data_IF_165397302484
#
_entry.id   IF_165397302484
#
_cell.length_a   1.000
_cell.length_b   1.000
_cell.length_c   1.000
_cell.angle_alpha   90.00
_cell.angle_beta   90.00
_cell.angle_gamma   90.00
#
_symmetry.space_group_name_H-M   'P 1'
#
loop_
_entity.id
_entity.type
_entity.pdbx_description
1 polymer ?
#
# COMPACT_ATOMS: atom_id res chain seq x y z
N UNK A 1 13.80 -26.58 4.81
CA UNK A 1 12.40 -25.72 5.90
C UNK A 1 13.13 -24.32 6.13
N UNK A 2 13.94 -23.93 7.23
CA UNK A 2 14.57 -22.77 7.33
C UNK A 2 14.82 -21.82 6.68
N UNK A 3 15.33 -22.62 5.35
CA UNK A 3 15.70 -21.54 3.91
C UNK A 3 14.72 -21.36 3.33
N UNK A 4 13.14 -22.30 3.17
CA UNK A 4 12.36 -21.29 2.55
C UNK A 4 11.33 -20.42 3.50
N UNK A 5 11.43 -20.06 4.87
CA UNK A 5 11.30 -19.77 5.80
C UNK A 5 12.25 -18.12 5.44
N UNK A 6 12.72 -18.13 5.48
CA UNK A 6 14.09 -17.23 5.22
C UNK A 6 13.58 -16.22 4.20
N UNK A 7 13.76 -17.11 2.78
CA UNK A 7 13.62 -16.60 1.37
C UNK A 7 12.08 -15.81 1.69
N UNK A 8 11.05 -16.54 1.73
CA UNK A 8 9.41 -16.00 1.83
C UNK A 8 9.84 -14.72 2.87
N UNK A 9 9.91 -14.32 3.77
CA UNK A 9 10.93 -13.42 4.57
C UNK A 9 11.56 -12.31 4.00
N UNK A 10 12.25 -12.79 3.31
CA UNK A 10 13.16 -11.83 2.48
C UNK A 10 11.95 -11.30 1.26
N UNK A 11 11.09 -11.77 0.55
CA UNK A 11 10.23 -11.56 -0.61
C UNK A 11 9.22 -10.52 0.00
N UNK A 12 8.84 -11.00 1.27
CA UNK A 12 7.51 -10.27 1.42
C UNK A 12 8.44 -8.72 2.10
N UNK A 13 9.33 -8.62 2.80
CA UNK A 13 9.58 -7.08 3.28
C UNK A 13 9.95 -6.35 1.82
N UNK A 14 10.79 -7.48 1.17
CA UNK A 14 11.43 -6.69 -0.39
C UNK A 14 9.83 -5.66 -0.93
N UNK A 15 8.77 -6.76 -1.53
CA UNK A 15 7.35 -6.46 -1.67
C UNK A 15 6.98 -5.61 -0.66
N UNK A 16 6.97 -5.19 0.39
CA UNK A 16 6.38 -4.03 1.38
C UNK A 16 7.26 -2.87 1.18
N UNK A 17 8.83 -2.77 0.82
CA UNK A 17 8.97 -1.51 0.82
C UNK A 17 8.78 -1.39 -0.38
N UNK A 18 9.04 -1.76 -1.47
CA UNK A 18 8.90 -1.51 -3.05
C UNK A 18 7.22 -0.57 -3.25
N UNK A 19 6.33 -1.61 -2.67
CA UNK A 19 5.33 -0.89 -2.87
C UNK A 19 4.51 0.43 -1.85
N UNK A 20 5.36 0.14 -0.89
CA UNK A 20 4.95 1.65 0.05
C UNK A 20 6.04 2.56 -0.71
N UNK A 21 6.87 2.73 -0.97
CA UNK A 21 7.83 3.49 -1.62
C UNK A 21 6.71 4.49 -2.86
N UNK A 22 5.93 2.89 -3.52
CA UNK A 22 5.59 3.51 -4.77
C UNK A 22 3.56 3.94 -4.25
N UNK A 23 3.59 3.46 -3.06
CA UNK A 23 2.46 4.34 -2.52
C UNK A 23 2.29 5.65 -2.12
N UNK A 24 3.52 6.10 -1.20
CA UNK A 24 4.37 7.41 -0.85
C UNK A 24 4.08 8.39 -2.85
N UNK A 25 4.48 7.52 -3.64
CA UNK A 25 4.54 8.33 -4.58
C UNK A 25 3.04 8.76 -5.17
N UNK A 26 2.50 8.14 -5.77
CA UNK A 26 1.49 7.60 -5.95
C UNK A 26 0.34 8.73 -5.06
N UNK A 27 0.59 8.90 -3.46
CA UNK A 27 0.24 9.89 -2.96
C UNK A 27 0.60 11.83 -3.23
N UNK A 28 2.33 11.32 -3.27
CA UNK A 28 2.58 12.51 -3.44
C UNK A 28 2.17 13.26 -4.82
N UNK A 29 1.91 12.49 -5.76
CA UNK A 29 1.23 12.84 -6.95
C UNK A 29 0.02 13.01 -6.88
N UNK A 30 -1.35 12.59 -6.45
CA UNK A 30 -2.02 12.97 -6.35
C UNK A 30 -2.47 14.47 -5.21
N UNK A 31 -2.51 14.06 -4.03
CA UNK A 31 -2.38 15.43 -3.66
C UNK A 31 -1.61 16.67 -3.39
N UNK A 32 -0.46 16.48 -4.16
CA UNK A 32 0.88 17.51 -5.25
C UNK A 32 -0.11 18.42 -6.52
N UNK A 33 -0.95 17.34 -6.78
CA UNK A 33 -1.71 18.11 -7.72
C UNK A 33 -2.95 17.95 -7.69
N UNK A 34 -3.92 17.72 -6.57
CA UNK A 34 -4.90 17.61 -5.73
C UNK A 34 -6.22 18.51 -6.51
N UNK A 35 -6.05 20.35 -6.87
CA UNK A 35 -6.71 20.91 -6.77
C UNK A 35 -6.83 20.77 -8.83
N UNK A 36 -5.60 20.11 -9.38
CA UNK A 36 -5.71 19.81 -10.88
C UNK A 36 -6.57 18.54 -11.26
N UNK A 37 -6.46 17.48 -10.40
CA UNK A 37 -6.78 16.05 -10.65
C UNK A 37 -8.79 16.37 -10.25
N UNK A 38 -8.50 17.51 -9.63
CA UNK A 38 -10.10 16.92 -8.72
C UNK A 38 -10.86 18.13 -10.16
N UNK A 39 -10.60 19.07 -9.95
CA UNK A 39 -10.89 19.98 -10.98
C UNK A 39 -11.69 19.49 -12.90
N UNK A 40 -10.29 18.61 -13.23
CA UNK A 40 -10.38 17.98 -14.15
C UNK A 40 -11.35 16.71 -14.23
N UNK A 41 -11.46 15.99 -13.17
CA UNK A 41 -12.74 14.80 -12.98
C UNK A 41 -13.89 15.31 -12.81
N UNK A 42 -14.26 16.54 -11.92
CA UNK A 42 -15.25 16.82 -11.60
C UNK A 42 -16.04 17.83 -12.21
N UNK A 43 -15.48 18.93 -12.99
CA UNK A 43 -16.13 19.81 -13.81
C UNK A 43 -15.69 19.94 -14.85
N UNK A 44 -14.13 19.35 -15.51
CA UNK A 44 -13.82 19.06 -16.93
C UNK A 44 -14.48 17.96 -17.51
N UNK A 45 -14.30 17.00 -16.89
CA UNK A 45 -15.33 15.57 -17.48
C UNK A 45 -16.36 15.52 -16.79
N UNK A 46 -17.05 15.46 -15.70
CA UNK A 46 -18.02 15.02 -15.05
C UNK A 46 -18.42 13.73 -14.79
N UNK A 47 -17.37 13.01 -14.46
CA UNK A 47 -17.13 11.47 -14.47
C UNK A 47 -18.02 12.02 -13.28
N UNK A 48 -17.57 11.68 -12.41
CA UNK A 48 -18.41 11.86 -11.06
C UNK A 48 -18.38 13.67 -9.75
N UNK A 49 -19.17 13.44 -8.84
CA UNK A 49 -19.18 14.50 -7.72
C UNK A 49 -18.38 14.32 -6.88
N UNK A 50 -17.96 15.56 -6.15
CA UNK A 50 -16.77 16.21 -5.56
C UNK A 50 -16.80 14.72 -4.20
N UNK A 51 -17.96 14.45 -3.80
CA UNK A 51 -18.05 13.72 -2.66
C UNK A 51 -18.33 12.25 -2.74
N UNK A 52 -18.20 11.66 -3.55
CA UNK A 52 -18.10 10.49 -4.89
C UNK A 52 -16.77 10.20 -4.75
N UNK A 53 -15.98 11.54 -5.53
CA UNK A 53 -14.89 11.32 -5.57
C UNK A 53 -13.89 11.59 -4.27
N UNK A 54 -14.07 11.37 -3.34
CA UNK A 54 -13.19 11.60 -2.16
C UNK A 54 -13.70 10.28 -1.88
N UNK A 55 -14.65 9.63 -1.56
CA UNK A 55 -15.29 8.14 -1.11
C UNK A 55 -14.14 7.22 -1.74
N UNK A 56 -14.10 7.75 -3.25
CA UNK A 56 -13.07 6.53 -3.91
C UNK A 56 -11.35 6.64 -4.02
N UNK A 57 -11.03 7.99 -3.32
CA UNK A 57 -9.63 8.27 -3.03
C UNK A 57 -9.51 7.64 -1.64
N UNK A 58 -10.04 7.72 -0.66
CA UNK A 58 -10.15 7.12 0.77
C UNK A 58 -10.16 5.72 0.59
N UNK A 59 -10.81 5.24 -0.22
CA UNK A 59 -11.21 3.55 -0.18
C UNK A 59 -9.69 3.23 -1.17
N UNK A 60 -9.19 3.86 -1.93
CA UNK A 60 -7.95 3.45 -2.87
C UNK A 60 -6.84 3.38 -1.56
N UNK A 61 -6.57 4.57 -1.01
CA UNK A 61 -5.54 4.51 0.05
C UNK A 61 -5.89 3.24 1.19
N UNK A 62 -7.13 3.17 1.44
CA UNK A 62 -7.35 1.96 2.47
C UNK A 62 -7.38 0.85 2.04
N UNK A 63 -7.31 0.38 1.11
CA UNK A 63 -7.16 -0.89 0.29
C UNK A 63 -5.63 -0.93 0.26
N UNK A 64 -4.60 0.03 -0.53
CA UNK A 64 -3.16 -0.25 -0.09
C UNK A 64 -2.80 0.02 0.94
N UNK A 65 -3.52 0.81 1.88
CA UNK A 65 -2.68 0.43 3.45
C UNK A 65 -3.08 -1.11 3.82
N UNK A 66 -4.42 -1.94 3.56
CA UNK A 66 -4.68 -2.79 3.86
C UNK A 66 -3.64 -3.60 3.25
N UNK A 67 -3.42 -3.93 2.63
CA UNK A 67 -2.46 -4.74 1.67
C UNK A 67 -1.31 -4.64 2.16
N UNK A 68 -0.54 -3.47 2.40
CA UNK A 68 1.01 -3.28 2.93
C UNK A 68 0.76 -3.59 4.09
N UNK A 69 0.29 -3.54 5.20
CA UNK A 69 -0.14 -3.85 6.70
C UNK A 69 -0.38 -5.16 6.81
N UNK A 70 -1.46 -5.30 6.19
CA UNK A 70 -1.75 -7.02 6.77
C UNK A 70 -1.44 -7.97 5.63
N UNK A 71 -1.62 -8.24 4.51
CA UNK A 71 -1.23 -8.92 3.78
C UNK A 71 1.09 -9.13 3.70
N UNK A 72 1.24 -8.24 3.82
CA UNK A 72 2.69 -8.34 3.59
C UNK A 72 3.49 -8.09 5.18
N UNK A 73 3.57 -6.96 5.96
CA UNK A 73 4.27 -6.35 6.82
C UNK A 73 3.85 -7.33 8.03
N UNK A 74 2.64 -7.66 8.32
CA UNK A 74 2.39 -8.73 9.45
C UNK A 74 2.74 -10.04 9.00
N UNK A 75 2.66 -10.75 7.83
CA UNK A 75 2.88 -11.86 7.77
C UNK A 75 4.52 -12.34 7.70
N UNK A 76 5.47 -11.46 7.24
CA UNK A 76 6.69 -10.83 7.47
C UNK A 76 7.18 -10.78 8.60
N UNK A 77 6.58 -9.91 9.61
CA UNK A 77 6.81 -10.31 10.79
C UNK A 77 6.73 -11.29 11.52
N UNK A 78 5.43 -12.17 11.51
CA UNK A 78 5.51 -13.34 12.13
C UNK A 78 6.73 -14.25 11.48
N UNK A 79 6.73 -14.40 10.11
CA UNK A 79 7.85 -15.11 9.73
C UNK A 79 8.87 -15.02 10.47
N UNK A 80 9.55 -13.87 10.87
CA UNK A 80 10.41 -13.23 11.29
C UNK A 80 10.72 -13.87 12.96
N UNK A 81 9.29 -13.50 13.57
CA UNK A 81 9.73 -14.07 14.47
C UNK A 81 9.51 -15.41 15.25
N UNK A 82 8.70 -16.77 14.05
CA UNK A 82 9.09 -17.87 13.74
C UNK A 82 10.33 -18.23 13.59
N UNK A 83 11.13 -17.49 13.00
CA UNK A 83 12.45 -18.20 12.75
C UNK A 83 13.31 -17.65 13.63
N UNK A 84 13.04 -16.75 14.39
CA UNK A 84 13.84 -16.32 15.92
C UNK A 84 13.50 -16.98 16.98
N UNK A 85 12.69 -17.79 16.78
CA UNK A 85 12.26 -18.94 17.53
C UNK A 85 13.35 -20.34 17.18
N UNK A 86 13.30 -20.31 15.73
CA UNK A 86 13.80 -21.80 15.47
C UNK A 86 15.05 -21.27 15.49
N UNK A 87 15.93 -20.71 16.02
CA UNK A 87 17.30 -20.78 15.70
C UNK A 87 17.51 -20.38 17.37
N UNK A 88 16.87 -20.10 18.22
CA UNK A 88 17.43 -20.72 19.53
C UNK A 88 17.19 -22.20 20.02
#
# INVERSE_FOLDING_TARGET
MKEAIQIFRNILFRTFVISAVIALLMASVYYGGRDCWDNLIVNRWGLIDQASLNVVVVSFFSLIRFYLVFLLLAPALALHWTFKRLDR
#
